data_IF_413591285185
#
_entry.id   IF_413591285185
#
_cell.length_a   1.000
_cell.length_b   1.000
_cell.length_c   1.000
_cell.angle_alpha   90.00
_cell.angle_beta   90.00
_cell.angle_gamma   90.00
#
_symmetry.space_group_name_H-M   'P 1'
#
loop_
_entity.id
_entity.type
_entity.pdbx_description
1 polymer ?
#
# COMPACT_ATOMS: atom_id res chain seq x y z
N UNK A 1 -5.71 22.74 -16.54
CA UNK A 1 -6.08 22.34 -15.39
C UNK A 1 -5.53 22.78 -14.24
N UNK A 2 -4.93 23.82 -13.38
CA UNK A 2 -3.92 24.09 -12.86
C UNK A 2 -4.53 23.88 -11.45
N UNK A 3 -3.73 22.76 -10.93
CA UNK A 3 -4.29 22.69 -9.44
C UNK A 3 -3.75 23.56 -9.05
N UNK A 4 -4.01 24.42 -8.49
CA UNK A 4 -2.90 25.81 -7.45
C UNK A 4 -3.40 25.99 -6.32
N UNK A 5 -3.20 24.81 -5.24
CA UNK A 5 -3.32 24.76 -4.04
C UNK A 5 -2.71 26.18 -3.41
N UNK A 6 -3.75 27.06 -2.90
CA UNK A 6 -3.43 28.18 -2.53
C UNK A 6 -2.70 28.09 -1.08
N UNK A 7 -2.42 29.23 -0.52
CA UNK A 7 -1.95 28.92 1.15
C UNK A 7 -2.68 29.67 1.54
N UNK A 8 -3.84 29.88 1.65
CA UNK A 8 -4.70 29.88 2.86
C UNK A 8 -5.66 28.18 2.27
N UNK A 9 -5.79 27.72 1.60
CA UNK A 9 -6.18 26.39 1.74
C UNK A 9 -5.02 25.40 2.67
N UNK A 10 -4.24 25.59 2.27
CA UNK A 10 -3.00 24.81 2.84
C UNK A 10 -2.55 25.25 4.26
N UNK A 11 -3.60 26.39 5.06
CA UNK A 11 -3.50 26.74 6.25
C UNK A 11 -4.37 26.08 6.69
N UNK A 12 -5.49 26.21 6.08
CA UNK A 12 -6.90 25.82 6.69
C UNK A 12 -6.54 24.30 6.77
N UNK A 13 -6.17 23.69 5.57
CA UNK A 13 -6.36 22.00 5.67
C UNK A 13 -4.87 21.17 6.97
N UNK A 14 -3.95 21.95 6.87
CA UNK A 14 -2.74 21.73 8.05
C UNK A 14 -3.64 22.32 9.37
N UNK A 15 -4.13 22.79 9.28
CA UNK A 15 -4.56 23.34 11.00
C UNK A 15 -5.98 22.47 11.35
N UNK A 16 -6.36 21.42 10.49
CA UNK A 16 -7.33 20.21 10.82
C UNK A 16 -6.58 19.16 12.23
N UNK A 17 -7.56 19.37 13.49
CA UNK A 17 -6.97 18.03 13.79
C UNK A 17 -7.43 16.93 13.45
N UNK A 18 -6.61 15.48 14.08
CA UNK A 18 -6.81 14.44 13.04
C UNK A 18 -8.33 13.89 13.75
N UNK A 19 -8.97 14.26 14.88
CA UNK A 19 -10.30 13.78 15.21
C UNK A 19 -11.13 14.30 13.78
N UNK A 20 -10.93 15.53 13.72
CA UNK A 20 -11.71 16.72 12.98
C UNK A 20 -11.79 15.62 11.12
N UNK A 21 -10.88 15.76 11.40
CA UNK A 21 -10.71 14.48 9.92
C UNK A 21 -11.36 13.00 9.55
N UNK A 22 -11.83 12.50 10.95
CA UNK A 22 -12.27 11.27 10.41
C UNK A 22 -13.96 12.10 10.79
N UNK A 23 -14.64 12.46 10.85
CA UNK A 23 -15.78 13.32 10.98
C UNK A 23 -16.08 14.58 9.34
N UNK A 24 -15.14 14.60 8.78
CA UNK A 24 -15.47 15.73 7.41
C UNK A 24 -15.94 14.36 6.36
N UNK A 25 -16.96 14.96 5.69
CA UNK A 25 -17.90 14.54 4.33
C UNK A 25 -17.18 14.79 2.98
N UNK A 26 -16.29 16.09 3.19
CA UNK A 26 -15.66 16.92 2.26
C UNK A 26 -14.34 16.46 1.74
N UNK A 27 -14.06 15.38 2.29
CA UNK A 27 -12.41 14.43 2.10
C UNK A 27 -12.32 14.16 0.18
N UNK A 28 -11.51 13.93 0.03
CA UNK A 28 -11.04 14.09 -1.60
C UNK A 28 -10.72 12.27 -1.31
N UNK A 29 -10.30 11.35 0.03
CA UNK A 29 -10.05 10.46 -0.53
C UNK A 29 -10.91 9.55 1.14
N UNK A 30 -11.03 8.80 1.61
CA UNK A 30 -11.82 7.88 2.04
C UNK A 30 -10.44 8.13 3.26
N UNK A 31 -10.65 8.22 4.68
CA UNK A 31 -9.91 8.09 5.64
C UNK A 31 -10.24 7.57 6.69
N UNK A 32 -9.52 6.02 7.23
CA UNK A 32 -9.70 5.14 8.26
C UNK A 32 -8.58 4.88 8.70
N UNK A 33 -8.90 5.07 10.21
CA UNK A 33 -8.32 4.99 11.55
C UNK A 33 -8.25 3.82 12.06
N UNK A 34 -7.23 3.03 12.92
CA UNK A 34 -7.05 1.80 13.25
C UNK A 34 -6.83 1.95 14.48
N UNK A 35 -6.81 1.31 15.64
CA UNK A 35 -6.29 1.33 17.22
C UNK A 35 -4.83 1.09 16.86
N UNK A 36 -4.64 0.01 16.45
CA UNK A 36 -2.93 -0.36 16.29
C UNK A 36 -2.41 -0.91 14.56
N UNK A 37 -1.31 -0.70 14.93
CA UNK A 37 -0.56 -0.61 13.41
C UNK A 37 -0.77 -2.23 12.90
N UNK A 38 -0.84 -3.33 14.02
CA UNK A 38 -1.30 -4.82 13.61
C UNK A 38 -2.49 -4.64 12.97
N UNK A 39 -3.48 -3.74 13.51
CA UNK A 39 -5.09 -3.88 12.91
C UNK A 39 -5.19 -3.13 11.19
N UNK A 40 -4.14 -2.27 11.20
CA UNK A 40 -3.96 -1.29 9.93
C UNK A 40 -3.40 -2.34 8.59
N UNK A 41 -2.29 -3.00 9.39
CA UNK A 41 -1.79 -3.83 7.93
C UNK A 41 -2.56 -4.82 8.07
N UNK A 42 -3.04 -6.06 8.62
CA UNK A 42 -4.08 -6.93 8.51
C UNK A 42 -5.51 -6.35 7.76
N UNK A 43 -6.05 -5.23 7.99
CA UNK A 43 -6.90 -4.84 6.85
C UNK A 43 -6.16 -4.00 5.59
N UNK A 44 -5.18 -3.49 4.97
CA UNK A 44 -4.40 -3.25 3.98
C UNK A 44 -4.48 -4.73 3.22
N UNK A 45 -3.32 -5.77 4.15
CA UNK A 45 -3.87 -7.46 3.58
C UNK A 45 -4.95 -7.98 3.34
N UNK A 46 -6.53 -7.78 3.63
CA UNK A 46 -7.60 -7.60 3.52
C UNK A 46 -7.84 -7.54 1.76
N UNK A 47 -7.86 -5.78 2.17
CA UNK A 47 -7.97 -5.23 1.18
C UNK A 47 -7.24 -5.32 -0.33
N UNK A 48 -6.04 -5.97 -0.08
CA UNK A 48 -5.47 -6.62 -1.22
C UNK A 48 -5.86 -7.89 -2.02
N UNK A 49 -6.04 -8.63 -0.84
CA UNK A 49 -7.23 -10.28 -1.04
C UNK A 49 -8.08 -9.95 -1.86
N UNK A 50 -8.82 -8.71 -1.45
CA UNK A 50 -10.23 -8.46 -2.08
C UNK A 50 -10.14 -8.14 -3.29
N UNK A 51 -9.35 -7.16 -3.49
CA UNK A 51 -9.40 -6.32 -5.00
C UNK A 51 -8.69 -7.70 -5.75
N UNK A 52 -7.74 -8.92 -5.32
CA UNK A 52 -7.79 -9.52 -6.61
C UNK A 52 -8.87 -10.58 -6.51
N UNK A 53 -9.77 -11.05 -5.60
CA UNK A 53 -10.30 -11.82 -5.81
C UNK A 53 -11.74 -10.97 -6.72
N UNK A 54 -11.81 -9.65 -6.79
CA UNK A 54 -12.84 -9.63 -7.41
C UNK A 54 -12.45 -9.15 -8.77
N UNK A 55 -11.13 -8.97 -9.09
CA UNK A 55 -10.42 -8.77 -10.36
C UNK A 55 -10.34 -10.43 -11.08
N UNK A 56 -9.95 -11.61 -10.20
CA UNK A 56 -10.17 -12.72 -10.83
C UNK A 56 -11.46 -13.13 -11.07
N UNK A 57 -12.34 -12.51 -10.41
CA UNK A 57 -13.96 -12.85 -10.55
C UNK A 57 -14.62 -12.07 -12.12
N UNK A 58 -13.72 -10.77 -12.35
CA UNK A 58 -13.80 -9.97 -13.22
C UNK A 58 -13.11 -10.55 -14.50
N UNK A 59 -12.54 -11.33 -14.73
CA UNK A 59 -11.18 -12.04 -15.42
C UNK A 59 -10.05 -11.31 -15.75
N UNK A 60 -9.93 -9.74 -14.85
CA UNK A 60 -8.90 -8.85 -15.43
C UNK A 60 -7.76 -9.49 -14.17
N UNK A 61 -6.68 -8.62 -14.88
CA UNK A 61 -5.23 -8.80 -14.13
C UNK A 61 -5.40 -7.69 -13.12
N UNK A 62 -4.75 -8.60 -12.31
CA UNK A 62 -3.85 -7.51 -10.95
C UNK A 62 -3.11 -6.64 -10.86
N UNK A 63 -2.87 -5.68 -10.67
CA UNK A 63 -1.39 -4.96 -11.15
C UNK A 63 -1.30 -4.04 -10.30
N UNK A 64 -0.02 -4.08 -8.97
CA UNK A 64 0.22 -3.08 -8.07
C UNK A 64 1.35 -3.03 -7.94
N UNK A 65 1.75 -1.46 -7.60
CA UNK A 65 2.84 -0.78 -7.47
C UNK A 65 3.28 -1.13 -6.15
N UNK A 66 4.27 -1.49 -5.72
CA UNK A 66 4.47 -1.62 -4.24
C UNK A 66 5.61 -0.96 -3.76
N UNK A 67 5.62 -0.21 -2.46
CA UNK A 67 6.40 0.11 -2.07
C UNK A 67 7.48 -0.60 -0.91
N UNK A 68 8.91 -0.06 -1.03
CA UNK A 68 10.18 -1.05 -0.44
C UNK A 68 9.27 -1.38 1.07
N UNK A 69 8.07 -0.73 1.98
CA UNK A 69 7.54 -0.80 3.22
C UNK A 69 6.35 -0.40 3.20
N UNK A 70 5.53 -0.55 4.38
CA UNK A 70 5.51 -1.47 5.35
C UNK A 70 5.52 -2.66 4.44
N UNK A 71 5.95 -3.96 5.52
CA UNK A 71 6.36 -5.36 4.91
C UNK A 71 5.04 -6.41 5.37
N UNK A 72 4.73 -5.66 6.61
CA UNK A 72 3.13 -6.74 7.52
C UNK A 72 2.00 -6.96 6.77
N UNK A 73 1.58 -6.38 6.11
CA UNK A 73 0.24 -6.49 5.12
C UNK A 73 0.71 -7.74 4.30
N UNK A 74 1.56 -8.41 4.05
CA UNK A 74 1.94 -9.06 2.95
C UNK A 74 1.80 -10.76 4.01
N UNK A 75 2.08 -10.87 5.35
CA UNK A 75 1.88 -12.14 6.08
C UNK A 75 0.46 -12.30 5.77
N UNK A 76 -0.57 -11.03 6.08
CA UNK A 76 -1.96 -11.44 5.81
C UNK A 76 -2.42 -11.84 4.38
N UNK A 77 -1.46 -10.94 3.28
CA UNK A 77 -2.03 -11.25 2.02
C UNK A 77 -1.57 -13.20 1.79
N UNK A 78 -0.32 -13.42 2.13
CA UNK A 78 -0.19 -14.63 2.13
C UNK A 78 -1.04 -15.99 2.72
N UNK A 79 -0.91 -15.60 3.88
CA UNK A 79 -2.21 -16.00 4.95
C UNK A 79 -3.17 -16.70 4.16
N UNK A 80 -4.01 -15.53 3.57
CA UNK A 80 -5.36 -15.83 2.87
C UNK A 80 -4.90 -15.91 1.92
N UNK A 81 -4.11 -16.00 0.85
CA UNK A 81 -3.72 -16.59 -0.32
C UNK A 81 -3.68 -18.24 -0.40
N UNK A 82 -3.12 -18.74 0.68
CA UNK A 82 -2.89 -20.07 0.61
C UNK A 82 -3.81 -20.73 1.03
N UNK A 83 -4.28 -20.06 2.37
CA UNK A 83 -5.62 -20.99 3.60
C UNK A 83 -6.26 -21.02 1.95
N UNK A 84 -7.34 -20.05 0.87
CA UNK A 84 -8.56 -19.82 0.50
C UNK A 84 -8.03 -20.74 -0.48
N UNK A 85 -7.05 -20.94 -1.23
CA UNK A 85 -6.19 -21.11 -2.56
C UNK A 85 -6.13 -20.35 -3.61
N UNK A 86 -6.17 -18.93 -3.16
CA UNK A 86 -6.36 -17.63 -4.22
C UNK A 86 -5.44 -18.30 -5.45
N UNK A 87 -5.73 -18.23 -6.48
CA UNK A 87 -5.10 -17.72 -7.52
C UNK A 87 -4.44 -16.68 -7.98
N UNK A 88 -3.16 -16.76 -8.20
CA UNK A 88 -2.36 -15.50 -8.27
C UNK A 88 -1.62 -15.17 -9.61
N UNK A 89 -1.92 -16.57 -10.78
CA UNK A 89 -1.65 -16.38 -12.24
C UNK A 89 -1.49 -15.63 -12.79
N UNK A 90 -2.81 -13.93 -12.48
CA UNK A 90 -2.24 -13.06 -13.29
C UNK A 90 -2.13 -11.75 -12.56
N UNK A 91 -1.61 -11.92 -11.64
CA UNK A 91 -0.85 -10.68 -10.61
C UNK A 91 0.35 -10.24 -10.69
N UNK A 92 0.52 -9.08 -11.22
CA UNK A 92 2.05 -8.42 -11.58
C UNK A 92 1.92 -7.48 -10.57
N UNK A 93 3.26 -7.29 -9.99
CA UNK A 93 3.62 -6.57 -8.91
C UNK A 93 4.79 -5.95 -9.46
N UNK A 94 5.20 -4.76 -9.32
CA UNK A 94 6.03 -3.50 -9.41
C UNK A 94 6.59 -3.18 -8.22
N UNK A 95 8.27 -2.75 -8.10
CA UNK A 95 8.00 -2.12 -6.93
C UNK A 95 8.73 -0.52 -7.20
N UNK A 96 7.97 0.09 -6.75
CA UNK A 96 7.84 2.00 -6.65
C UNK A 96 9.32 2.35 -6.24
N UNK A 97 9.80 1.79 -5.60
CA UNK A 97 11.07 2.09 -4.77
C UNK A 97 12.25 0.98 -4.97
N UNK A 98 13.69 0.77 -5.03
CA UNK A 98 15.04 0.09 -4.64
C UNK A 98 15.80 0.80 -3.72
N UNK A 99 16.62 0.16 -3.22
CA UNK A 99 17.36 1.05 -2.32
C UNK A 99 18.65 0.78 -3.25
N UNK A 100 19.46 1.85 -2.88
CA UNK A 100 20.78 1.75 -3.88
C UNK A 100 22.03 1.92 -3.09
N UNK A 101 22.92 1.90 -2.95
CA UNK A 101 24.21 2.21 -2.04
C UNK A 101 24.86 3.31 -2.66
N UNK A 102 25.60 4.27 -1.92
CA UNK A 102 26.02 5.67 -1.95
C UNK A 102 26.45 6.08 -3.72
N UNK A 103 26.41 4.75 -4.61
CA UNK A 103 26.89 5.23 -5.45
C UNK A 103 26.34 4.93 -6.94
N UNK A 104 24.46 4.51 -6.26
CA UNK A 104 23.77 4.36 -7.22
C UNK A 104 23.48 2.82 -7.53
N UNK A 105 24.07 1.92 -7.15
CA UNK A 105 24.06 0.62 -7.54
C UNK A 105 22.89 -0.06 -6.23
N UNK A 106 22.20 -0.73 -6.93
CA UNK A 106 21.68 -2.06 -6.37
C UNK A 106 22.35 -2.75 -5.70
N UNK A 107 22.02 -3.16 -4.44
CA UNK A 107 22.80 -3.89 -2.93
C UNK A 107 22.71 -5.08 -3.72
N UNK A 108 23.89 -6.20 -3.07
CA UNK A 108 24.01 -7.42 -3.62
C UNK A 108 22.51 -8.77 -3.54
N UNK A 109 22.37 -9.43 -3.85
CA UNK A 109 21.38 -10.07 -3.58
C UNK A 109 21.71 -11.23 -2.59
N UNK A 110 20.86 -11.01 -1.52
CA UNK A 110 20.90 -12.05 -0.10
C UNK A 110 19.89 -11.08 0.45
N UNK A 111 19.22 -12.33 1.63
CA UNK A 111 18.58 -12.36 2.36
C UNK A 111 18.64 -11.29 3.44
N UNK A 112 18.61 -9.61 3.30
CA UNK A 112 18.65 -8.74 3.65
C UNK A 112 17.50 -7.68 3.52
N UNK A 113 17.21 -6.49 4.51
CA UNK A 113 16.44 -5.64 4.03
C UNK A 113 16.57 -4.64 3.03
N UNK A 114 17.98 -4.63 3.07
CA UNK A 114 18.11 -3.82 1.65
C UNK A 114 18.44 -4.22 0.28
N UNK A 115 18.37 -5.49 0.35
CA UNK A 115 18.38 -6.40 -0.81
C UNK A 115 16.64 -6.94 -1.61
N UNK A 116 15.77 -5.32 -2.44
CA UNK A 116 14.57 -6.12 -2.31
C UNK A 116 14.60 -7.29 -3.65
N UNK A 117 15.83 -7.63 -3.93
CA UNK A 117 15.95 -8.87 -4.61
C UNK A 117 16.35 -9.91 -4.31
N UNK A 118 17.09 -9.89 -2.97
CA UNK A 118 17.45 -11.41 -2.40
C UNK A 118 16.24 -11.58 -1.00
N UNK A 119 15.97 -13.19 -1.80
CA UNK A 119 14.72 -13.88 -0.88
C UNK A 119 15.29 -14.69 -0.03
#
# INVERSE_FOLDING_TARGET
MDFLITREQLEEWCSYPAEKLLTMTNLKAEIRCRKSTSDLMEEIGNLMVEELLQNNAAGRATRWILPTGPLDQYERLIRRVNAERIPMKNVYAFMMDEFLDWQGRPYPVEARYESLRGT
#
